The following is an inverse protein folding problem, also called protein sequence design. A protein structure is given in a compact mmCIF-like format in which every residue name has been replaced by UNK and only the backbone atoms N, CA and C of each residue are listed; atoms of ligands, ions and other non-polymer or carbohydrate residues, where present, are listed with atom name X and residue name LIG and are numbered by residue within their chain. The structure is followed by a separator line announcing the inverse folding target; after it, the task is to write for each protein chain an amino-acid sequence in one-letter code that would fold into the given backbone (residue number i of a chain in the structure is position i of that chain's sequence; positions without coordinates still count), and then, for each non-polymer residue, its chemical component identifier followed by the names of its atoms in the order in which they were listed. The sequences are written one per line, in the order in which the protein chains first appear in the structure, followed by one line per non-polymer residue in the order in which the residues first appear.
data_IF_008132278935
#
_entry.id   IF_008132278935
#
_cell.length_a   1.000
_cell.length_b   1.000
_cell.length_c   1.000
_cell.angle_alpha   90.00
_cell.angle_beta   90.00
_cell.angle_gamma   90.00
#
_symmetry.space_group_name_H-M   'P 1'
#
loop_
_entity.id
_entity.type
_entity.pdbx_description
1 polymer ?
#
# COMPACT_ATOMS: atom_id res chain seq x y z
N UNK A 1 52.85 28.33 14.17
CA UNK A 1 53.12 27.92 15.00
C UNK A 1 54.11 26.41 15.57
N UNK A 2 55.05 26.72 14.85
CA UNK A 2 55.82 25.13 14.34
C UNK A 2 56.62 24.82 16.42
N UNK A 3 56.33 24.19 16.74
CA UNK A 3 56.62 23.77 18.36
C UNK A 3 57.83 22.79 17.71
N UNK A 4 59.19 23.48 18.52
CA UNK A 4 60.82 22.50 18.34
C UNK A 4 60.68 21.29 19.09
N UNK A 5 60.97 20.14 18.51
CA UNK A 5 60.82 18.62 19.61
C UNK A 5 62.51 18.93 20.12
N UNK A 6 63.13 20.04 20.05
CA UNK A 6 64.73 19.84 20.46
C UNK A 6 64.98 19.15 21.83
N UNK A 7 64.41 18.59 22.68
CA UNK A 7 64.95 18.16 23.77
C UNK A 7 64.82 16.91 24.14
N UNK A 8 64.09 15.96 22.83
CA UNK A 8 63.73 14.67 23.83
C UNK A 8 65.10 13.69 22.88
N UNK A 9 66.48 14.16 22.35
CA UNK A 9 67.71 13.88 22.25
C UNK A 9 68.64 13.53 22.49
N UNK A 10 68.78 14.64 23.76
CA UNK A 10 69.96 14.93 24.39
C UNK A 10 69.93 13.91 25.84
N UNK A 11 69.25 12.42 26.14
CA UNK A 11 68.69 12.34 27.14
C UNK A 11 69.59 10.21 27.24
N UNK A 12 70.11 10.66 25.58
CA UNK A 12 70.60 9.29 25.04
C UNK A 12 72.30 8.38 25.38
N UNK A 13 72.41 9.67 25.71
CA UNK A 13 74.43 9.74 25.26
C UNK A 13 75.09 9.28 26.84
N UNK A 14 74.86 8.98 27.51
CA UNK A 14 75.90 8.09 28.74
C UNK A 14 75.78 6.97 29.37
N UNK A 15 76.67 5.86 29.72
CA UNK A 15 75.81 4.51 30.15
C UNK A 15 76.54 5.22 31.69
N UNK A 16 76.15 5.07 32.66
CA UNK A 16 76.59 4.67 33.81
C UNK A 16 76.00 3.96 34.96
N UNK A 17 76.36 2.99 35.46
CA UNK A 17 75.99 2.16 36.26
C UNK A 17 76.08 2.67 37.54
N UNK A 18 74.90 2.61 38.11
CA UNK A 18 74.32 2.67 39.81
C UNK A 18 72.73 1.91 40.05
N UNK A 19 73.69 1.02 40.92
CA UNK A 19 71.99 0.28 41.45
C UNK A 19 71.10 1.00 42.16
N UNK A 20 69.99 1.42 41.97
CA UNK A 20 69.17 2.42 42.83
C UNK A 20 67.93 1.31 43.09
N UNK A 21 67.22 1.16 43.97
CA UNK A 21 65.55 0.22 44.29
C UNK A 21 64.59 1.25 43.45
N UNK A 22 64.08 0.56 42.63
CA UNK A 22 62.99 0.80 41.92
C UNK A 22 62.00 1.04 42.36
N UNK A 23 61.28 2.51 42.47
CA UNK A 23 60.12 2.91 42.77
C UNK A 23 58.97 1.84 42.55
N UNK A 24 58.47 1.18 43.76
CA UNK A 24 57.04 0.03 43.46
C UNK A 24 55.86 0.92 43.25
N UNK A 25 55.71 1.40 41.86
CA UNK A 25 54.47 1.98 41.83
C UNK A 25 53.21 0.96 42.07
N UNK A 26 52.14 1.26 42.69
CA UNK A 26 51.02 0.42 42.95
C UNK A 26 50.28 -0.50 41.49
N UNK A 27 50.54 -1.43 41.49
CA UNK A 27 49.74 -2.13 40.41
C UNK A 27 48.61 -1.57 40.34
N UNK A 28 48.07 -0.97 39.18
CA UNK A 28 46.88 -0.11 38.45
C UNK A 28 46.14 -1.57 38.37
N UNK A 29 44.81 -1.80 39.23
CA UNK A 29 43.75 -3.19 38.94
C UNK A 29 43.52 -2.98 37.30
N UNK A 30 43.36 -4.20 36.70
CA UNK A 30 42.95 -4.09 35.10
C UNK A 30 41.61 -4.24 35.00
N UNK A 31 41.18 -3.21 35.85
CA UNK A 31 39.47 -2.99 35.77
C UNK A 31 39.38 -2.48 34.84
N UNK A 32 38.35 -2.65 33.37
CA UNK A 32 37.87 -1.59 32.63
C UNK A 32 36.99 -0.54 33.14
N UNK A 33 37.63 0.58 32.87
CA UNK A 33 36.87 1.83 33.35
C UNK A 33 36.54 2.51 31.92
N UNK A 34 35.19 2.22 32.39
CA UNK A 34 33.89 3.43 30.90
C UNK A 34 34.99 4.71 30.90
N UNK A 35 35.07 5.26 29.82
CA UNK A 35 35.71 6.90 29.41
C UNK A 35 34.34 7.56 30.03
N UNK A 36 33.63 7.31 29.91
CA UNK A 36 31.93 7.53 30.22
C UNK A 36 30.80 7.32 30.71
N UNK A 37 30.22 7.84 31.67
CA UNK A 37 29.21 7.01 32.47
C UNK A 37 28.16 6.08 31.05
N UNK A 38 27.07 5.34 32.04
CA UNK A 38 26.92 4.34 30.83
C UNK A 38 25.55 5.45 30.63
N UNK A 39 24.76 5.32 29.11
CA UNK A 39 23.42 5.74 29.13
C UNK A 39 22.22 5.47 30.39
N UNK A 40 21.42 5.93 31.30
CA UNK A 40 20.38 5.58 32.13
C UNK A 40 19.98 4.80 31.19
N UNK A 41 19.59 3.55 32.06
CA UNK A 41 18.30 2.55 31.38
C UNK A 41 17.10 2.68 30.73
N UNK A 42 16.43 3.82 31.40
CA UNK A 42 15.72 4.49 31.02
C UNK A 42 15.33 5.07 29.52
N UNK A 43 17.03 5.42 28.93
CA UNK A 43 17.24 5.99 28.06
C UNK A 43 17.39 5.02 26.94
N UNK A 44 18.30 3.74 27.38
CA UNK A 44 18.01 2.18 26.40
C UNK A 44 16.49 1.42 26.52
N UNK A 45 15.67 1.69 27.14
CA UNK A 45 13.88 1.39 27.07
C UNK A 45 13.64 2.32 26.02
N UNK A 46 13.83 3.79 25.91
CA UNK A 46 12.77 3.51 24.98
C UNK A 46 13.64 4.06 24.11
N UNK A 47 14.56 3.74 23.54
CA UNK A 47 15.30 3.61 22.33
C UNK A 47 15.06 1.95 21.73
N UNK A 48 14.81 1.40 22.70
CA UNK A 48 14.39 -0.29 22.17
C UNK A 48 12.80 -0.32 21.77
N UNK A 49 12.21 0.82 22.42
CA UNK A 49 10.81 1.04 22.26
C UNK A 49 10.76 1.41 21.14
N UNK A 50 11.05 2.41 20.42
CA UNK A 50 11.08 3.35 19.37
C UNK A 50 11.78 2.27 18.26
N UNK A 51 12.81 1.87 18.76
CA UNK A 51 12.99 0.31 17.67
C UNK A 51 12.47 -0.49 17.10
N UNK A 52 11.85 -0.86 18.54
CA UNK A 52 10.27 -2.22 18.19
C UNK A 52 9.10 -1.45 17.34
N UNK A 53 8.89 -0.22 17.46
CA UNK A 53 7.64 0.45 16.83
C UNK A 53 8.00 0.46 15.01
N UNK A 54 9.53 0.90 15.27
CA UNK A 54 9.81 0.57 13.69
C UNK A 54 10.20 -0.26 13.02
N UNK A 55 10.13 -1.52 13.61
CA UNK A 55 10.63 -2.39 13.46
C UNK A 55 9.02 -3.46 12.75
N UNK A 56 8.75 -3.41 13.24
CA UNK A 56 7.17 -4.10 13.66
C UNK A 56 6.48 -3.32 12.41
N UNK A 57 6.69 -1.90 12.07
CA UNK A 57 6.24 -0.68 11.19
C UNK A 57 6.92 -1.61 9.70
N UNK A 58 8.24 -1.94 9.72
CA UNK A 58 9.12 -2.25 8.37
C UNK A 58 8.56 -3.49 8.20
N UNK A 59 8.30 -4.35 9.32
CA UNK A 59 7.59 -6.01 8.75
C UNK A 59 6.25 -5.90 8.21
N UNK A 60 4.91 -4.94 9.21
CA UNK A 60 3.87 -5.05 8.99
C UNK A 60 3.62 -4.25 7.05
N UNK A 61 4.57 -3.39 6.59
CA UNK A 61 4.44 -3.27 5.08
C UNK A 61 5.24 -4.20 4.27
N UNK A 62 6.36 -4.89 4.67
CA UNK A 62 6.79 -6.23 4.29
C UNK A 62 5.80 -7.34 3.94
N UNK A 63 4.83 -7.78 5.17
CA UNK A 63 3.83 -8.65 5.17
C UNK A 63 2.73 -8.24 4.26
N UNK A 64 2.59 -6.40 4.29
CA UNK A 64 1.18 -6.34 3.38
C UNK A 64 1.89 -6.34 1.87
N UNK A 65 3.36 -6.14 1.45
CA UNK A 65 3.73 -5.92 0.12
C UNK A 65 4.03 -7.92 -0.26
N UNK A 66 3.84 -8.56 0.57
CA UNK A 66 4.61 -10.22 0.38
C UNK A 66 3.08 -10.80 0.31
N UNK A 67 1.79 -10.16 0.94
CA UNK A 67 0.13 -10.33 0.65
C UNK A 67 -0.20 -9.61 -0.45
N UNK A 68 0.45 -8.51 -1.20
CA UNK A 68 -0.05 -7.99 -2.37
C UNK A 68 0.60 -8.49 -3.51
N UNK A 69 1.69 -9.76 -3.62
CA UNK A 69 2.84 -10.10 -4.11
C UNK A 69 2.32 -11.56 -4.53
N UNK A 70 1.87 -12.13 -3.51
CA UNK A 70 1.45 -13.32 -3.56
C UNK A 70 0.25 -13.97 -3.63
N UNK A 71 -0.99 -12.44 -4.28
CA UNK A 71 -2.08 -12.65 -4.45
C UNK A 71 -1.95 -13.36 -6.03
N UNK A 72 -2.13 -14.58 -6.54
CA UNK A 72 -1.83 -14.99 -8.00
C UNK A 72 -2.69 -14.53 -8.62
N UNK A 73 -2.31 -13.88 -9.77
CA UNK A 73 -3.06 -13.31 -10.92
C UNK A 73 -4.19 -14.41 -11.82
N UNK A 74 -3.89 -15.85 -11.60
CA UNK A 74 -4.86 -16.88 -12.38
C UNK A 74 -4.99 -17.76 -10.77
N UNK A 75 -5.47 -18.29 -9.98
CA UNK A 75 -5.96 -18.94 -8.97
C UNK A 75 -7.54 -19.13 -8.39
N UNK A 76 -8.66 -18.90 -9.45
CA UNK A 76 -9.71 -19.55 -8.88
C UNK A 76 -10.49 -20.67 -10.09
N UNK A 77 -10.14 -21.65 -10.44
CA UNK A 77 -11.16 -22.43 -11.61
C UNK A 77 -12.45 -22.35 -10.75
N UNK A 78 -13.12 -21.81 -12.31
CA UNK A 78 -14.74 -21.98 -12.16
C UNK A 78 -14.94 -23.39 -11.80
N UNK A 79 -16.24 -23.61 -10.82
CA UNK A 79 -16.23 -25.27 -10.51
C UNK A 79 -16.84 -25.54 -11.88
N UNK A 80 -16.20 -26.46 -12.14
CA UNK A 80 -16.29 -27.10 -13.59
C UNK A 80 -17.37 -27.88 -13.03
N UNK A 81 -18.70 -28.45 -13.98
CA UNK A 81 -19.75 -29.50 -14.27
C UNK A 81 -19.42 -30.62 -14.55
N UNK A 82 -20.04 -31.35 -13.88
CA UNK A 82 -19.68 -33.41 -13.84
C UNK A 82 -19.84 -34.02 -14.77
N UNK A 83 -18.94 -34.77 -15.50
CA UNK A 83 -19.26 -36.46 -15.90
C UNK A 83 -17.70 -36.68 -16.04
N UNK A 84 -17.27 -37.30 -15.95
CA UNK A 84 -16.31 -38.96 -16.53
C UNK A 84 -15.10 -39.01 -17.48
N UNK A 85 -14.33 -39.35 -17.92
CA UNK A 85 -13.64 -40.21 -18.19
C UNK A 85 -11.95 -40.32 -17.66
N UNK A 86 -10.93 -40.56 -16.97
CA UNK A 86 -9.58 -40.60 -17.29
C UNK A 86 -9.43 -42.13 -18.40
N UNK A 87 -7.83 -42.41 -19.22
CA UNK A 87 -6.69 -42.24 -18.32
C UNK A 87 -5.72 -41.41 -19.34
N UNK A 88 -4.72 -41.29 -18.02
CA UNK A 88 -3.49 -41.16 -17.91
C UNK A 88 -2.51 -40.97 -19.45
N UNK A 89 -1.77 -39.71 -19.63
CA UNK A 89 -0.35 -40.05 -19.52
C UNK A 89 0.54 -39.23 -19.24
N UNK A 90 2.04 -39.58 -18.35
CA UNK A 90 2.76 -39.59 -17.61
C UNK A 90 3.65 -37.99 -18.59
N UNK A 91 4.11 -36.61 -18.51
CA UNK A 91 5.19 -36.46 -18.91
C UNK A 91 5.84 -35.02 -17.89
N UNK A 92 6.60 -35.14 -17.46
CA UNK A 92 7.72 -33.58 -17.28
C UNK A 92 7.12 -32.58 -16.73
N UNK A 93 8.24 -32.40 -15.72
CA UNK A 93 8.53 -31.09 -14.29
C UNK A 93 9.74 -30.34 -15.65
N UNK A 94 8.93 -28.83 -16.01
CA UNK A 94 9.93 -27.94 -16.14
C UNK A 94 9.43 -27.01 -15.81
N UNK A 95 10.39 -26.23 -14.83
CA UNK A 95 10.27 -25.01 -14.15
C UNK A 95 10.55 -24.01 -15.32
N UNK A 96 9.43 -23.31 -14.98
CA UNK A 96 9.36 -21.76 -16.20
C UNK A 96 10.01 -21.11 -15.41
N UNK A 97 10.91 -20.08 -15.13
CA UNK A 97 11.60 -19.22 -14.58
C UNK A 97 11.24 -17.89 -15.81
N UNK A 98 9.52 -17.50 -15.25
CA UNK A 98 9.37 -16.33 -16.69
C UNK A 98 10.18 -15.32 -15.99
N UNK A 99 11.25 -15.15 -16.93
CA UNK A 99 11.88 -13.62 -17.50
C UNK A 99 10.91 -13.11 -18.62
N UNK A 100 10.37 -12.05 -18.05
CA UNK A 100 9.39 -11.35 -18.10
C UNK A 100 10.21 -10.00 -18.60
N UNK A 101 11.21 -9.90 -19.48
CA UNK A 101 11.26 -8.95 -20.58
C UNK A 101 10.55 -8.60 -21.19
N UNK A 102 9.29 -7.76 -20.76
CA UNK A 102 8.72 -7.25 -21.48
C UNK A 102 9.01 -5.95 -22.33
N UNK A 103 8.74 -5.91 -23.19
CA UNK A 103 9.12 -4.83 -24.68
C UNK A 103 8.76 -3.80 -24.08
N UNK A 104 9.57 -2.89 -23.06
CA UNK A 104 9.70 -1.01 -23.30
C UNK A 104 9.55 -0.48 -24.20
N UNK A 105 8.19 -0.28 -24.64
CA UNK A 105 7.78 0.54 -25.85
C UNK A 105 8.38 2.17 -25.56
N UNK A 106 9.08 2.59 -25.68
CA UNK A 106 9.15 4.15 -26.84
C UNK A 106 8.72 5.49 -25.53
N UNK A 107 8.84 5.01 -23.93
CA UNK A 107 8.57 6.26 -23.20
C UNK A 107 10.15 7.09 -23.57
N UNK A 108 9.31 8.77 -23.08
CA UNK A 108 10.86 9.47 -22.46
C UNK A 108 11.52 9.16 -21.56
N UNK A 109 10.83 8.68 -20.17
CA UNK A 109 11.58 8.05 -18.45
C UNK A 109 11.56 6.58 -18.74
N UNK A 110 12.76 5.98 -17.97
CA UNK A 110 12.75 4.92 -17.85
C UNK A 110 12.51 4.69 -16.42
N UNK A 111 12.21 3.83 -15.41
CA UNK A 111 11.78 3.39 -14.14
C UNK A 111 13.46 3.85 -13.28
N UNK A 112 14.03 3.86 -13.61
CA UNK A 112 15.47 4.40 -12.78
C UNK A 112 15.04 6.18 -12.50
N UNK A 113 14.28 6.63 -13.52
CA UNK A 113 14.67 8.37 -13.47
C UNK A 113 13.47 8.37 -12.52
N UNK A 114 12.79 7.99 -12.22
CA UNK A 114 11.31 7.80 -10.71
C UNK A 114 11.98 7.78 -9.65
N UNK A 115 13.17 7.04 -9.41
CA UNK A 115 13.66 6.65 -8.36
C UNK A 115 14.72 7.84 -8.31
N UNK A 116 15.68 8.41 -9.11
CA UNK A 116 16.25 9.40 -8.55
C UNK A 116 15.55 10.79 -8.15
N UNK A 117 13.94 11.05 -9.21
CA UNK A 117 13.29 11.87 -9.08
C UNK A 117 13.22 11.85 -7.74
N UNK A 118 12.36 10.65 -6.91
CA UNK A 118 12.28 10.55 -5.38
C UNK A 118 12.85 10.86 -4.69
N UNK A 119 14.44 10.53 -5.28
CA UNK A 119 15.82 10.51 -4.02
C UNK A 119 16.17 12.62 -3.92
N UNK A 120 15.71 13.04 -5.20
CA UNK A 120 15.86 14.34 -5.31
C UNK A 120 15.00 15.19 -5.02
N UNK A 121 13.91 14.67 -4.77
CA UNK A 121 12.51 15.84 -4.68
C UNK A 121 11.87 16.30 -5.64
N UNK A 122 12.54 15.86 -7.38
CA UNK A 122 12.14 16.75 -8.54
C UNK A 122 10.59 16.50 -8.23
N UNK A 123 9.72 17.28 -8.11
CA UNK A 123 8.54 16.66 -8.28
C UNK A 123 7.95 17.47 -9.40
N UNK A 124 8.64 18.11 -10.55
CA UNK A 124 8.45 18.76 -11.75
C UNK A 124 8.84 17.60 -12.66
N UNK A 125 9.60 16.73 -12.27
CA UNK A 125 9.66 15.43 -12.99
C UNK A 125 8.73 14.25 -12.61
N UNK A 126 8.42 14.06 -11.33
CA UNK A 126 7.59 13.05 -11.38
C UNK A 126 5.99 13.45 -11.70
N UNK A 127 5.54 15.09 -11.89
CA UNK A 127 4.29 15.50 -12.51
C UNK A 127 4.17 15.19 -14.08
N UNK A 128 5.35 15.23 -14.96
CA UNK A 128 5.90 14.71 -16.00
C UNK A 128 5.68 13.71 -16.24
N UNK A 129 6.38 12.76 -15.38
CA UNK A 129 6.14 10.99 -15.55
C UNK A 129 4.46 10.81 -15.02
N UNK A 130 4.08 11.42 -14.56
CA UNK A 130 2.48 11.39 -14.20
C UNK A 130 1.93 11.07 -15.08
N UNK A 131 2.01 12.30 -15.66
CA UNK A 131 0.98 12.57 -17.41
C UNK A 131 1.21 11.92 -18.72
N UNK A 132 2.87 11.70 -18.64
CA UNK A 132 3.33 10.25 -19.80
C UNK A 132 3.38 9.07 -19.57
N UNK A 133 3.40 8.90 -18.51
CA UNK A 133 4.04 7.54 -18.42
C UNK A 133 3.42 6.93 -16.84
N UNK A 134 2.58 7.15 -16.48
CA UNK A 134 1.84 6.68 -15.18
C UNK A 134 1.93 5.56 -14.34
N UNK A 135 2.26 4.20 -15.83
CA UNK A 135 2.42 2.96 -15.20
C UNK A 135 3.78 2.85 -14.42
N UNK A 136 4.86 3.64 -14.43
CA UNK A 136 5.93 4.25 -13.35
C UNK A 136 6.08 4.54 -12.42
N UNK A 137 5.03 4.94 -12.00
CA UNK A 137 4.85 4.98 -10.54
C UNK A 137 4.43 4.32 -9.86
N UNK A 138 3.69 3.18 -10.58
CA UNK A 138 2.94 2.27 -9.74
C UNK A 138 3.72 0.71 -9.53
N UNK A 139 4.47 0.47 -10.67
CA UNK A 139 5.08 -0.95 -11.10
C UNK A 139 6.35 -0.75 -9.97
N UNK A 140 6.63 -1.75 -8.93
CA UNK A 140 8.06 -2.24 -8.98
C UNK A 140 9.18 -1.98 -9.21
N UNK A 141 10.01 -1.01 -8.78
CA UNK A 141 11.22 -0.58 -9.51
C UNK A 141 12.44 -1.59 -9.06
N UNK A 142 13.03 -2.68 -9.51
CA UNK A 142 13.74 -3.33 -8.50
C UNK A 142 13.32 -3.79 -7.34
N UNK A 143 12.43 -4.33 -7.41
CA UNK A 143 11.23 -4.95 -6.07
C UNK A 143 10.95 -3.61 -5.14
N UNK A 144 11.21 -2.76 -5.34
CA UNK A 144 10.64 -1.15 -4.70
C UNK A 144 9.65 -0.41 -5.40
N UNK A 145 8.39 -0.47 -4.33
CA UNK A 145 7.47 0.49 -5.40
C UNK A 145 7.59 1.57 -4.74
N UNK A 146 7.70 2.53 -5.86
CA UNK A 146 8.05 4.12 -6.07
C UNK A 146 7.45 4.54 -4.91
N UNK A 147 6.05 5.06 -4.51
CA UNK A 147 5.49 5.25 -3.20
C UNK A 147 6.51 4.57 -1.71
N UNK A 148 6.88 3.53 -1.70
CA UNK A 148 7.45 2.86 -0.66
C UNK A 148 8.92 3.54 -0.29
N UNK A 149 9.53 3.73 -1.49
CA UNK A 149 10.84 4.08 -1.51
C UNK A 149 10.90 5.81 -0.96
N UNK A 150 9.82 6.09 -1.30
CA UNK A 150 9.58 7.52 -1.16
C UNK A 150 9.38 7.92 0.94
N UNK A 151 8.45 6.68 1.30
CA UNK A 151 8.25 6.39 2.40
C UNK A 151 9.37 5.83 3.27
N UNK A 152 10.15 5.53 3.27
CA UNK A 152 11.52 5.19 3.69
C UNK A 152 12.34 6.08 3.63
N UNK A 153 12.65 7.02 2.96
CA UNK A 153 13.15 8.29 3.09
C UNK A 153 12.52 9.36 4.21
N UNK A 154 11.16 8.75 4.68
CA UNK A 154 10.89 9.63 5.84
C UNK A 154 10.17 10.76 5.69
N UNK A 155 9.93 11.85 6.93
CA UNK A 155 9.31 13.09 6.69
C UNK A 155 9.96 14.07 5.87
N UNK A 156 11.43 13.91 5.26
CA UNK A 156 11.86 14.77 4.35
C UNK A 156 11.40 14.59 3.03
N UNK A 157 10.97 13.66 2.49
CA UNK A 157 10.16 13.29 1.34
C UNK A 157 8.38 13.55 1.53
N UNK A 158 8.37 14.23 2.45
CA UNK A 158 6.32 14.17 2.68
C UNK A 158 5.64 14.48 1.22
N UNK A 159 6.35 15.48 0.67
CA UNK A 159 5.76 16.59 -0.41
C UNK A 159 5.56 15.14 -1.33
N UNK A 160 6.68 14.71 -1.68
CA UNK A 160 6.52 13.54 -2.63
C UNK A 160 6.11 12.28 -2.64
N UNK A 161 5.42 11.96 -1.09
CA UNK A 161 4.50 10.70 -1.15
C UNK A 161 3.54 11.57 -0.64
N UNK A 162 2.94 12.92 -1.00
CA UNK A 162 1.47 13.67 -0.93
C UNK A 162 1.62 13.25 -2.98
N UNK A 163 2.20 13.86 -3.95
CA UNK A 163 2.20 13.73 -5.05
C UNK A 163 1.42 12.61 -5.42
N UNK A 164 2.85 11.60 -5.51
CA UNK A 164 2.49 9.95 -5.76
C UNK A 164 1.10 9.66 -5.12
N UNK A 165 0.79 9.89 -3.94
CA UNK A 165 -0.44 9.70 -3.38
C UNK A 165 -1.95 10.09 -4.20
N UNK A 166 -1.57 11.83 -4.18
CA UNK A 166 -2.88 12.37 -5.48
C UNK A 166 -3.05 11.86 -6.50
N UNK A 167 -1.63 11.95 -7.18
CA UNK A 167 -1.50 11.00 -8.63
C UNK A 167 -2.52 10.02 -8.42
N UNK A 168 -2.17 9.17 -7.56
CA UNK A 168 -3.04 7.43 -7.87
C UNK A 168 -4.20 7.93 -7.60
N UNK A 169 -5.16 8.84 -6.48
CA UNK A 169 -6.49 9.40 -6.20
C UNK A 169 -6.81 9.49 -7.49
N UNK A 170 -6.16 10.71 -8.00
CA UNK A 170 -6.72 11.60 -9.72
C UNK A 170 -6.81 10.44 -10.72
N UNK A 171 -5.67 9.51 -10.88
CA UNK A 171 -5.57 8.58 -11.79
C UNK A 171 -7.17 7.91 -11.70
N UNK A 172 -7.63 7.66 -10.65
CA UNK A 172 -9.18 7.09 -10.23
C UNK A 172 -10.12 7.21 -10.61
N UNK A 173 -10.36 8.86 -10.93
CA UNK A 173 -11.28 9.68 -11.35
C UNK A 173 -11.28 9.90 -12.93
N UNK A 174 -10.14 10.01 -13.03
CA UNK A 174 -9.55 10.05 -14.63
C UNK A 174 -10.31 9.17 -15.37
N UNK A 175 -10.43 7.35 -14.59
CA UNK A 175 -10.70 6.75 -15.48
C UNK A 175 -12.01 6.97 -16.34
N UNK A 176 -12.43 6.40 -17.73
CA UNK A 176 -13.63 6.80 -17.95
C UNK A 176 -14.66 5.77 -17.98
N UNK A 177 -15.71 6.25 -18.42
CA UNK A 177 -17.01 5.52 -18.22
C UNK A 177 -16.98 4.21 -19.61
N UNK A 178 -16.54 4.48 -20.32
CA UNK A 178 -16.07 3.46 -21.71
C UNK A 178 -15.49 2.54 -21.21
N UNK A 179 -13.99 3.38 -20.53
CA UNK A 179 -13.31 1.59 -20.34
C UNK A 179 -13.71 0.83 -18.66
N UNK A 180 -14.58 1.23 -17.56
CA UNK A 180 -14.95 0.32 -16.80
C UNK A 180 -16.38 0.12 -17.71
N UNK A 181 -16.84 0.44 -18.37
CA UNK A 181 -17.87 -0.67 -19.63
C UNK A 181 -17.05 -1.69 -19.98
N UNK A 182 -15.97 -1.31 -21.01
CA UNK A 182 -15.56 -2.77 -21.06
C UNK A 182 -14.80 -3.75 -19.91
N UNK A 183 -14.52 -3.07 -19.19
CA UNK A 183 -14.22 -4.10 -18.08
C UNK A 183 -12.64 -4.70 -18.06
N UNK A 184 -11.96 -4.26 -19.09
CA UNK A 184 -10.32 -4.81 -19.56
C UNK A 184 -9.78 -5.70 -18.43
N UNK A 185 -9.03 -6.18 -19.20
CA UNK A 185 -7.89 -7.03 -18.05
C UNK A 185 -6.97 -6.08 -17.60
N UNK A 186 -6.68 -5.36 -18.43
CA UNK A 186 -5.68 -4.53 -18.34
C UNK A 186 -6.15 -3.05 -17.58
N UNK A 187 -7.00 -2.66 -17.79
CA UNK A 187 -7.93 -1.22 -16.63
C UNK A 187 -8.17 -2.32 -14.82
N UNK A 188 -8.58 -3.43 -14.83
CA UNK A 188 -8.43 -4.09 -13.85
C UNK A 188 -6.84 -4.01 -13.18
N UNK A 189 -6.30 -4.72 -14.02
CA UNK A 189 -4.88 -5.02 -13.32
C UNK A 189 -4.86 -3.44 -12.95
N UNK A 190 -4.52 -2.20 -13.63
CA UNK A 190 -4.41 -1.10 -12.89
C UNK A 190 -5.08 -0.45 -11.92
N UNK A 191 -6.26 -0.92 -11.91
CA UNK A 191 -7.19 -0.36 -10.50
C UNK A 191 -6.54 -1.58 -8.94
N UNK A 192 -6.12 -2.74 -9.49
CA UNK A 192 -5.69 -3.38 -8.46
C UNK A 192 -3.95 -2.79 -8.15
N UNK A 193 -3.50 -2.55 -9.21
CA UNK A 193 -1.91 -1.59 -8.66
C UNK A 193 -2.04 -0.43 -7.87
N UNK A 194 -3.28 0.51 -8.10
CA UNK A 194 -3.64 1.72 -7.71
C UNK A 194 -4.11 1.33 -6.04
N UNK A 195 -4.93 0.42 -6.26
CA UNK A 195 -5.62 0.05 -4.66
C UNK A 195 -4.59 -0.36 -3.73
N UNK A 196 -3.39 -1.30 -4.11
CA UNK A 196 -2.18 -1.60 -3.05
C UNK A 196 -2.02 -0.53 -3.27
N UNK A 197 -1.73 0.43 -3.94
CA UNK A 197 -0.36 1.67 -3.30
C UNK A 197 -1.33 2.94 -2.70
N UNK A 198 -2.43 2.74 -2.34
CA UNK A 198 -3.57 4.07 -2.09
C UNK A 198 -3.71 3.16 -0.48
N UNK A 199 -3.73 1.44 0.02
CA UNK A 199 -3.40 1.17 0.84
C UNK A 199 -2.68 1.35 1.64
N UNK A 200 -1.70 1.32 1.08
CA UNK A 200 -0.04 1.46 1.44
C UNK A 200 0.14 2.68 2.21
N UNK A 201 -0.58 4.05 1.16
CA UNK A 201 -0.51 5.26 1.80
C UNK A 201 -1.92 5.26 2.70
N UNK A 202 -2.27 4.99 3.08
CA UNK A 202 -3.69 4.71 4.31
C UNK A 202 -2.83 4.03 5.42
N UNK A 203 -2.02 3.18 5.33
CA UNK A 203 -1.58 2.38 6.23
C UNK A 203 -0.56 3.21 7.20
N UNK A 204 -0.02 4.22 6.18
CA UNK A 204 1.25 4.84 6.55
C UNK A 204 1.05 6.19 7.36
N UNK A 205 -0.57 6.50 7.54
CA UNK A 205 -1.31 7.37 7.96
C UNK A 205 -1.60 8.37 7.62
N UNK A 206 -1.08 8.37 5.72
CA UNK A 206 -2.12 9.70 5.13
C UNK A 206 -3.38 10.02 4.71
N UNK A 207 -4.07 9.03 5.48
CA UNK A 207 -5.08 9.33 5.28
C UNK A 207 -5.85 10.14 6.49
N UNK A 208 -4.92 10.27 7.71
CA UNK A 208 -4.93 10.99 8.51
C UNK A 208 -5.19 12.91 8.39
N UNK A 209 -4.84 13.11 6.68
CA UNK A 209 -5.03 14.52 6.60
C UNK A 209 -6.25 14.71 5.71
N UNK A 210 -6.75 13.51 4.77
CA UNK A 210 -7.11 13.72 3.71
C UNK A 210 -8.39 12.09 3.87
N UNK A 211 -9.50 12.49 3.76
CA UNK A 211 -10.85 12.05 3.68
C UNK A 211 -11.12 11.39 2.06
N UNK A 212 -10.64 12.74 1.17
CA UNK A 212 -10.65 12.36 -0.57
C UNK A 212 -9.78 11.09 -0.69
N UNK A 213 -8.46 10.71 0.10
CA UNK A 213 -8.22 9.29 -0.06
C UNK A 213 -8.61 8.08 0.41
N UNK A 214 -9.11 8.10 1.27
CA UNK A 214 -10.24 7.47 2.13
C UNK A 214 -11.49 6.83 0.93
N UNK A 215 -12.02 7.96 0.34
CA UNK A 215 -13.20 7.97 -0.80
C UNK A 215 -12.19 6.82 -1.97
N UNK A 216 -11.82 8.21 -2.79
CA UNK A 216 -10.51 7.37 -3.71
C UNK A 216 -10.49 5.61 -3.69
N UNK A 217 -10.45 5.55 -2.17
CA UNK A 217 -9.33 3.69 -2.03
C UNK A 217 -10.96 3.06 -2.51
N UNK A 218 -12.01 3.57 -1.41
CA UNK A 218 -13.18 2.57 -1.21
C UNK A 218 -13.66 2.51 -3.01
N UNK A 219 -13.73 3.95 -3.75
CA UNK A 219 -14.21 4.15 -5.48
C UNK A 219 -13.56 2.75 -5.73
N UNK A 220 -12.06 2.86 -5.62
CA UNK A 220 -11.14 1.67 -6.50
C UNK A 220 -11.58 -0.02 -6.30
N UNK A 221 -12.09 -0.18 -4.81
CA UNK A 221 -12.31 -1.47 -4.59
C UNK A 221 -13.21 -1.96 -5.27
N UNK A 222 -14.73 -0.86 -5.51
CA UNK A 222 -15.64 -1.10 -6.20
C UNK A 222 -15.09 -1.48 -7.85
N UNK A 223 -14.40 -0.87 -8.36
CA UNK A 223 -13.96 -0.51 -10.01
C UNK A 223 -13.20 -2.01 -10.24
N UNK A 224 -12.28 -2.46 -9.13
CA UNK A 224 -11.45 -3.96 -9.34
C UNK A 224 -11.99 -4.87 -9.46
N UNK A 225 -12.72 -4.97 -8.35
CA UNK A 225 -13.27 -6.17 -7.63
C UNK A 225 -14.97 -6.56 -6.93
N UNK A 226 -15.67 -5.19 -7.22
CA UNK A 226 -17.03 -4.62 -6.69
C UNK A 226 -18.01 -5.57 -7.43
N UNK A 227 -18.15 -5.95 -8.28
CA UNK A 227 -19.29 -6.36 -9.39
C UNK A 227 -20.55 -7.62 -8.77
N UNK A 228 -19.34 -8.46 -8.18
CA UNK A 228 -20.03 -9.54 -7.42
C UNK A 228 -20.70 -9.22 -6.24
N UNK A 229 -20.12 -8.41 -5.31
CA UNK A 229 -20.27 -7.95 -4.20
C UNK A 229 -21.79 -6.97 -4.23
N UNK A 230 -21.60 -6.01 -5.12
CA UNK A 230 -23.13 -5.58 -5.47
C UNK A 230 -24.25 -6.23 -6.10
N UNK A 231 -23.65 -7.13 -7.30
CA UNK A 231 -25.01 -8.04 -7.43
C UNK A 231 -25.69 -9.13 -6.06
N UNK A 232 -24.86 -9.68 -5.06
CA UNK A 232 -25.04 -10.43 -4.62
C UNK A 232 -25.61 -9.42 -2.94
N UNK A 233 -25.43 -8.44 -2.93
CA UNK A 233 -26.12 -7.08 -2.02
C UNK A 233 -27.46 -6.88 -2.56
N UNK A 234 -27.72 -6.43 -3.74
CA UNK A 234 -28.68 -6.46 -4.44
C UNK A 234 -29.49 -7.36 -4.48
N UNK A 235 -29.38 -8.58 -4.66
CA UNK A 235 -30.11 -9.44 -4.77
C UNK A 235 -30.71 -9.58 -2.76
N UNK A 236 -30.25 -9.53 -1.75
CA UNK A 236 -30.45 -9.55 -0.74
C UNK A 236 -31.30 -8.14 -0.38
N UNK A 237 -31.09 -6.99 -0.59
CA UNK A 237 -31.64 -5.68 -0.56
C UNK A 237 -33.21 -6.13 -1.36
N UNK A 238 -33.18 -6.53 -2.22
CA UNK A 238 -34.68 -7.03 -3.23
C UNK A 238 -35.11 -7.65 -2.37
N UNK A 239 -34.46 -8.92 -1.97
CA UNK A 239 -35.62 -9.43 -0.82
C UNK A 239 -35.68 -9.14 0.26
N UNK A 240 -35.29 -8.19 0.83
CA UNK A 240 -35.67 -7.01 2.06
C UNK A 240 -36.80 -6.18 1.49
N UNK A 241 -36.50 -6.04 0.53
CA UNK A 241 -37.89 -4.73 0.05
C UNK A 241 -39.36 -6.07 -0.02
N UNK A 242 -38.59 -7.05 -0.75
CA UNK A 242 -40.14 -8.28 -1.13
C UNK A 242 -40.74 -8.32 0.37
N UNK A 243 -40.21 -8.30 1.29
CA UNK A 243 -40.90 -8.98 2.60
C UNK A 243 -41.32 -7.24 3.17
N UNK A 244 -41.39 -6.47 3.01
CA UNK A 244 -42.26 -5.31 3.10
C UNK A 244 -41.58 -4.47 4.43
N UNK A 245 -42.34 -4.02 4.98
CA UNK A 245 -41.91 -2.98 6.47
C UNK A 245 -40.69 -3.80 7.28
N UNK A 246 -41.24 -4.93 7.32
CA UNK A 246 -41.12 -6.46 8.30
C UNK A 246 -39.11 -6.34 7.89
N UNK A 247 -38.74 -6.47 6.68
CA UNK A 247 -37.83 -6.52 5.84
C UNK A 247 -36.20 -5.54 6.23
N UNK A 248 -36.80 -4.40 7.10
CA UNK A 248 -35.87 -3.41 7.01
C UNK A 248 -35.06 -3.06 6.15
N UNK A 249 -35.22 -2.43 4.71
CA UNK A 249 -34.32 -2.93 3.77
C UNK A 249 -33.18 -1.77 3.84
N UNK A 250 -33.37 -0.59 4.30
CA UNK A 250 -32.78 0.42 4.23
C UNK A 250 -31.38 -0.08 5.48
N UNK A 251 -32.33 -0.74 6.56
CA UNK A 251 -30.93 -0.78 7.58
C UNK A 251 -30.14 -2.64 7.30
N UNK A 252 -30.64 -3.29 6.06
CA UNK A 252 -30.30 -3.97 5.94
C UNK A 252 -28.86 -4.05 4.65
N UNK A 253 -28.95 -3.18 3.79
CA UNK A 253 -28.13 -2.55 3.36
C UNK A 253 -27.23 -2.06 3.78
N UNK A 254 -27.43 -0.73 5.18
CA UNK A 254 -26.33 -0.05 5.67
C UNK A 254 -25.67 -0.90 6.62
N UNK A 255 -26.15 -2.93 7.28
CA UNK A 255 -25.28 -3.08 7.54
C UNK A 255 -24.39 -4.09 6.23
N UNK A 256 -24.63 -4.27 5.77
CA UNK A 256 -23.92 -5.06 4.33
C UNK A 256 -22.89 -4.01 4.38
N UNK A 257 -23.09 -2.68 3.52
CA UNK A 257 -22.06 -1.62 3.46
C UNK A 257 -20.71 -1.79 4.61
N UNK A 258 -21.25 -1.73 5.95
CA UNK A 258 -20.77 -1.66 7.15
C UNK A 258 -19.59 -2.89 6.95
N UNK A 259 -20.30 -3.90 7.02
CA UNK A 259 -19.64 -5.35 6.49
C UNK A 259 -18.50 -5.51 6.22
N UNK A 260 -18.55 -4.80 4.45
CA UNK A 260 -18.37 -4.76 3.15
C UNK A 260 -16.82 -3.97 3.85
N UNK A 261 -16.69 -2.68 4.00
CA UNK A 261 -15.92 -1.72 4.37
C UNK A 261 -15.16 -2.17 5.46
N UNK A 262 -15.53 -2.49 6.69
CA UNK A 262 -15.09 -3.46 7.82
C UNK A 262 -13.44 -4.28 7.15
N UNK A 263 -13.61 -4.96 6.34
CA UNK A 263 -12.94 -5.77 5.55
C UNK A 263 -11.67 -5.10 5.12
N UNK A 264 -11.57 -3.60 4.94
CA UNK A 264 -10.38 -3.05 3.98
C UNK A 264 -10.23 -2.06 5.04
N UNK A 265 -11.29 -1.25 5.89
CA UNK A 265 -11.17 0.10 6.43
C UNK A 265 -10.92 -0.67 8.36
N UNK A 266 -10.09 0.27 9.19
CA UNK A 266 -10.78 -0.27 10.67
C UNK A 266 -11.94 1.09 10.89
N UNK A 267 -12.14 0.61 12.30
CA UNK A 267 -13.56 1.77 12.42
C UNK A 267 -13.31 3.15 12.73
N UNK A 268 -12.13 3.67 13.21
CA UNK A 268 -11.88 4.64 13.18
C UNK A 268 -11.66 5.53 11.56
N UNK A 269 -11.49 4.68 10.47
CA UNK A 269 -11.55 5.09 9.15
C UNK A 269 -12.50 4.80 8.86
N UNK A 270 -13.82 4.26 8.83
CA UNK A 270 -15.46 4.14 8.36
C UNK A 270 -15.98 5.57 9.36
N UNK A 271 -15.23 5.71 10.66
CA UNK A 271 -16.01 7.27 10.84
C UNK A 271 -15.81 8.25 9.64
N UNK A 272 -14.94 8.40 9.28
CA UNK A 272 -14.83 9.32 8.63
C UNK A 272 -15.22 9.36 7.34
N UNK A 273 -15.84 8.47 6.58
CA UNK A 273 -16.34 8.45 5.66
C UNK A 273 -17.88 7.97 5.79
N UNK A 274 -18.79 8.31 6.63
CA UNK A 274 -19.93 8.36 7.00
C UNK A 274 -20.58 8.91 5.68
N UNK A 275 -20.50 9.55 4.98
CA UNK A 275 -21.32 10.26 4.13
C UNK A 275 -21.41 9.20 2.96
N UNK A 276 -20.07 8.36 2.65
CA UNK A 276 -19.72 7.27 1.84
C UNK A 276 -21.01 5.89 2.11
N UNK A 277 -21.03 5.54 3.38
CA UNK A 277 -21.56 4.64 4.13
C UNK A 277 -23.21 5.23 3.70
N UNK A 278 -23.54 6.36 3.89
CA UNK A 278 -24.66 6.63 3.90
C UNK A 278 -25.56 6.94 2.02
N UNK A 279 -24.41 7.22 1.36
CA UNK A 279 -24.64 7.50 -0.11
C UNK A 279 -24.34 5.96 -0.65
N UNK A 280 -23.77 4.64 -0.26
CA UNK A 280 -23.59 3.54 -0.30
C UNK A 280 -24.92 2.51 -0.22
N UNK A 281 -25.22 2.95 0.53
CA UNK A 281 -26.74 2.30 1.73
C UNK A 281 -28.08 2.63 0.75
N UNK A 282 -28.12 4.11 0.12
CA UNK A 282 -29.40 4.32 -0.42
C UNK A 282 -29.05 3.43 -1.83
N UNK A 283 -27.98 3.65 -2.73
CA UNK A 283 -27.79 3.21 -3.95
C UNK A 283 -27.86 1.72 -3.72
N UNK A 284 -27.45 1.04 -2.79
CA UNK A 284 -27.82 -0.22 -3.06
C UNK A 284 -29.31 -0.38 -2.48
N UNK A 285 -30.17 0.45 -1.80
CA UNK A 285 -31.45 0.23 -1.88
C UNK A 285 -32.19 0.47 -3.25
N UNK A 286 -31.33 1.53 -3.92
CA UNK A 286 -32.06 1.94 -5.46
C UNK A 286 -32.01 1.00 -6.12
N UNK A 287 -30.63 0.03 -6.36
CA UNK A 287 -30.24 -1.59 -7.21
C UNK A 287 -31.54 -2.70 -6.88
N UNK A 288 -31.48 -2.63 -5.53
CA UNK A 288 -32.31 -3.47 -5.15
C UNK A 288 -33.64 -3.39 -5.45
N UNK A 289 -34.16 -1.99 -5.19
CA UNK A 289 -35.56 -1.51 -6.30
C UNK A 289 -35.50 -1.67 -7.69
N UNK A 290 -35.09 -1.49 -7.91
CA UNK A 290 -34.33 -1.41 -9.64
C UNK A 290 -34.66 -3.12 -10.49
N UNK A 291 -33.97 -3.62 -9.57
CA UNK A 291 -33.57 -5.26 -9.94
C UNK A 291 -35.17 -5.59 -9.68
N UNK A 292 -35.98 -5.62 -8.96
CA UNK A 292 -37.55 -5.84 -9.13
C UNK A 292 -38.46 -5.47 -9.73
N UNK A 293 -38.06 -3.81 -9.90
CA UNK A 293 -38.44 -3.70 -11.35
C UNK A 293 -38.67 -4.18 -12.41
N UNK A 294 -37.27 -4.14 -13.00
CA UNK A 294 -36.83 -4.89 -14.26
C UNK A 294 -37.47 -6.28 -14.38
N UNK A 295 -37.68 -7.21 -13.18
CA UNK A 295 -38.11 -8.78 -13.13
C UNK A 295 -39.51 -8.27 -13.37
N UNK A 296 -40.17 -7.45 -13.92
CA UNK A 296 -41.70 -6.78 -14.09
C UNK A 296 -42.40 -6.49 -15.24
N UNK A 297 -40.22 -5.61 -15.70
CA UNK A 297 -40.65 -4.83 -16.91
C UNK A 297 -39.94 -5.58 -17.92
N UNK A 298 -40.22 -5.88 -19.66
CA UNK A 298 -39.74 -6.69 -20.39
C UNK A 298 -38.56 -5.97 -21.47
N UNK A 299 -38.40 -5.03 -20.66
CA UNK A 299 -36.95 -4.82 -21.57
C UNK A 299 -36.39 -3.71 -20.71
N UNK A 300 -36.52 -4.23 -19.44
CA UNK A 300 -35.82 -2.79 -18.01
C UNK A 300 -33.95 -3.14 -18.23
N UNK A 301 -33.42 -2.37 -19.09
CA UNK A 301 -32.16 -2.10 -19.10
C UNK A 301 -31.51 -2.05 -17.61
N UNK A 302 -30.19 -3.02 -17.14
CA UNK A 302 -29.72 -3.33 -15.89
C UNK A 302 -28.41 -2.00 -15.79
N UNK A 303 -28.66 -1.11 -14.64
CA UNK A 303 -28.09 -0.44 -14.25
C UNK A 303 -26.33 -0.53 -14.24
N UNK A 304 -25.35 0.27 -14.82
CA UNK A 304 -24.30 -0.42 -14.63
C UNK A 304 -23.73 -0.33 -13.73
N UNK A 305 -22.76 -1.01 -13.25
CA UNK A 305 -22.57 -0.94 -12.15
C UNK A 305 -21.09 -1.04 -10.85
N UNK A 306 -20.66 0.20 -12.09
CA UNK A 306 -19.84 1.56 -12.38
C UNK A 306 -20.32 2.42 -11.32
N UNK A 307 -21.46 2.72 -11.84
CA UNK A 307 -22.72 3.82 -10.79
C UNK A 307 -22.07 3.92 -9.80
N UNK A 308 -22.15 2.76 -9.11
CA UNK A 308 -22.47 2.52 -7.67
C UNK A 308 -20.99 3.15 -7.07
N UNK A 309 -19.85 2.85 -8.08
CA UNK A 309 -18.46 3.21 -7.59
C UNK A 309 -18.46 5.03 -7.36
N UNK A 310 -18.85 5.35 -8.44
CA UNK A 310 -18.32 6.40 -8.88
C UNK A 310 -19.38 7.97 -7.65
N UNK A 311 -20.28 7.06 -6.75
CA UNK A 311 -21.27 8.04 -6.04
C UNK A 311 -22.13 8.99 -7.64
N UNK A 312 -21.61 8.48 -9.06
CA UNK A 312 -22.70 9.35 -9.66
C UNK A 312 -24.17 8.84 -9.47
N UNK A 313 -24.75 9.58 -8.85
CA UNK A 313 -26.05 8.90 -8.53
C UNK A 313 -27.02 9.18 -9.17
N UNK A 314 -27.80 7.54 -8.87
CA UNK A 314 -28.13 6.69 -9.93
C UNK A 314 -29.40 7.40 -10.17
N UNK A 315 -30.18 8.53 -9.53
CA UNK A 315 -31.27 9.52 -9.27
C UNK A 315 -31.31 10.65 -10.50
N UNK A 316 -30.75 10.53 -11.19
CA UNK A 316 -30.39 11.58 -12.42
C UNK A 316 -30.95 11.36 -13.69
#
# INVERSE_FOLDING_TARGET
MYLNNAPLIESLVHPSTRNSPSPRFPAVPPSPMLLRALPPTSHLVKLSKDSSRAAQHRQALEASLSSALETPLDAHPAPAPDKRHAPSQTAGLKSVQSRVGGKRGGGKFEPSDVLKAIDKKDIMTLMEIRNQQFQLLLLPIGGVVPLVSAMRRGKSHTEVQIVLTGAFSRRVNDITDHELALSSPETKGLLRSIRANLRIAISHGLATRDNSLLASFLQVIIMSDGDRWILDSTHKVALALRSGPGGKPVESAGKIVEKWMGRELKASEIASVGEYVANATGDLVLLGLWSIVTDKVLDGEPIPLYFFARDDRITK
#
